data_IF_533673491635
#
_entry.id   IF_533673491635
#
_cell.length_a   1.000
_cell.length_b   1.000
_cell.length_c   1.000
_cell.angle_alpha   90.00
_cell.angle_beta   90.00
_cell.angle_gamma   90.00
#
_symmetry.space_group_name_H-M   'P 1'
#
loop_
_entity.id
_entity.type
_entity.pdbx_description
1 polymer ?
#
# COMPACT_ATOMS: atom_id res chain seq x y z
N UNK A 1 -8.79 -38.30 -0.23
CA UNK A 1 -7.19 -37.72 -0.41
C UNK A 1 -7.61 -36.39 -0.04
N UNK A 2 -6.67 -35.98 0.97
CA UNK A 2 -6.21 -34.71 1.85
C UNK A 2 -5.07 -33.67 0.25
N UNK A 3 -6.07 -33.05 -0.12
CA UNK A 3 -5.11 -31.92 -1.12
C UNK A 3 -4.32 -31.48 -0.16
N UNK A 4 -3.08 -31.42 -0.25
CA UNK A 4 -1.98 -30.89 0.88
C UNK A 4 -2.34 -29.46 0.36
N UNK A 5 -2.72 -28.81 0.77
CA UNK A 5 -3.09 -27.03 0.17
C UNK A 5 -1.53 -26.41 0.57
N UNK A 6 -0.89 -26.68 -1.17
CA UNK A 6 0.74 -26.07 -0.97
C UNK A 6 0.44 -24.66 -0.70
N UNK A 7 0.85 -23.94 0.47
CA UNK A 7 0.60 -22.54 0.54
C UNK A 7 1.71 -21.81 -0.16
N UNK A 8 1.80 -20.42 -0.64
CA UNK A 8 2.69 -19.75 -1.41
C UNK A 8 3.79 -19.46 -0.09
N UNK A 9 4.81 -19.70 -0.43
CA UNK A 9 6.34 -19.34 0.05
C UNK A 9 7.18 -18.01 -0.54
N UNK A 10 7.62 -17.28 0.71
CA UNK A 10 7.97 -16.42 0.39
C UNK A 10 9.72 -16.71 0.30
N UNK A 11 10.47 -15.71 -0.88
CA UNK A 11 12.06 -16.25 -0.87
C UNK A 11 12.69 -16.44 0.30
N UNK A 12 12.33 -15.71 1.19
CA UNK A 12 13.00 -16.13 2.74
C UNK A 12 12.52 -17.21 3.48
N UNK A 13 12.29 -18.31 2.73
CA UNK A 13 11.48 -19.58 3.11
C UNK A 13 10.42 -19.36 3.97
N UNK A 14 9.70 -18.58 4.66
CA UNK A 14 8.97 -18.28 5.25
C UNK A 14 7.55 -18.76 4.65
N UNK A 15 6.53 -19.19 4.95
CA UNK A 15 5.08 -19.58 4.95
C UNK A 15 4.38 -18.52 4.80
N UNK A 16 2.87 -18.31 4.02
CA UNK A 16 1.69 -17.63 4.55
C UNK A 16 1.11 -18.25 5.96
N UNK A 17 0.49 -17.60 7.04
CA UNK A 17 -0.21 -18.01 7.95
C UNK A 17 -1.39 -19.06 7.40
N UNK A 18 -1.71 -20.76 7.24
CA UNK A 18 -3.25 -20.71 6.69
C UNK A 18 -4.06 -19.94 7.19
N UNK A 19 -4.37 -19.51 8.35
CA UNK A 19 -5.65 -18.97 8.90
C UNK A 19 -5.57 -17.51 8.19
N UNK A 20 -5.08 -16.95 8.29
CA UNK A 20 -4.64 -15.23 7.48
C UNK A 20 -5.18 -15.44 6.06
N UNK A 21 -4.41 -16.77 5.13
CA UNK A 21 -4.81 -16.88 3.94
C UNK A 21 -6.01 -17.75 3.56
N UNK A 22 -6.57 -18.40 4.49
CA UNK A 22 -8.30 -18.60 4.42
C UNK A 22 -9.36 -17.53 4.53
N UNK A 23 -8.31 -16.43 5.24
CA UNK A 23 -9.55 -15.20 5.63
C UNK A 23 -9.09 -14.29 4.97
N UNK A 24 -8.05 -13.82 4.25
CA UNK A 24 -7.72 -13.65 2.82
C UNK A 24 -8.95 -12.98 1.95
N UNK A 25 -9.04 -12.24 1.59
CA UNK A 25 -10.09 -11.77 0.30
C UNK A 25 -9.16 -12.33 -0.79
N UNK A 26 -9.69 -12.42 -2.07
CA UNK A 26 -9.49 -12.66 -3.24
C UNK A 26 -8.16 -11.99 -4.20
N UNK A 27 -7.74 -10.42 -3.44
CA UNK A 27 -7.03 -9.53 -4.06
C UNK A 27 -5.74 -9.58 -3.20
N UNK A 28 -5.79 -10.25 -1.57
CA UNK A 28 -4.72 -10.58 -0.16
C UNK A 28 -4.38 -11.61 -1.20
N UNK A 29 -5.11 -12.80 -1.50
CA UNK A 29 -4.37 -14.09 -2.21
C UNK A 29 -3.86 -13.76 -3.17
N UNK A 30 -4.48 -13.21 -4.05
CA UNK A 30 -3.63 -13.29 -5.54
C UNK A 30 -2.27 -12.36 -5.11
N UNK A 31 -1.91 -11.17 -4.62
CA UNK A 31 -0.84 -10.65 -3.54
C UNK A 31 -0.05 -11.32 -2.90
N UNK A 32 -0.57 -12.38 -2.16
CA UNK A 32 0.20 -13.52 -1.53
C UNK A 32 1.15 -14.44 -2.88
N UNK A 33 0.38 -14.98 -4.23
CA UNK A 33 0.76 -15.76 -4.28
C UNK A 33 1.82 -14.47 -5.77
N UNK A 34 1.56 -13.28 -6.01
CA UNK A 34 2.24 -12.80 -6.66
C UNK A 34 3.67 -12.36 -5.66
N UNK A 35 3.47 -11.84 -4.47
CA UNK A 35 4.94 -11.57 -3.39
C UNK A 35 5.86 -13.03 -3.66
N UNK A 36 5.49 -14.16 -3.86
CA UNK A 36 6.27 -15.00 -3.67
C UNK A 36 8.00 -14.88 -3.90
N UNK A 37 8.26 -14.29 -4.93
CA UNK A 37 9.74 -13.62 -5.27
C UNK A 37 10.16 -12.47 -4.46
N UNK A 38 9.86 -12.03 -3.12
CA UNK A 38 9.62 -10.92 -1.93
C UNK A 38 9.91 -11.82 -1.02
N UNK A 39 10.72 -11.35 -0.01
CA UNK A 39 10.56 -11.14 1.45
C UNK A 39 9.12 -11.27 2.25
N UNK A 40 9.25 -11.72 3.04
CA UNK A 40 7.52 -12.08 3.45
C UNK A 40 7.46 -10.97 4.94
N UNK A 41 6.41 -10.19 4.91
CA UNK A 41 6.30 -9.05 5.81
C UNK A 41 7.44 -9.01 7.23
N UNK A 42 7.38 -9.90 8.14
CA UNK A 42 8.15 -9.65 9.00
C UNK A 42 9.18 -9.51 8.55
N UNK A 43 10.18 -10.16 7.83
CA UNK A 43 11.18 -9.83 7.01
C UNK A 43 11.42 -8.22 6.72
N UNK A 44 10.53 -8.19 5.85
CA UNK A 44 10.72 -6.76 5.83
C UNK A 44 10.36 -5.75 6.67
N UNK A 45 9.69 -6.02 8.00
CA UNK A 45 9.56 -5.19 8.96
C UNK A 45 10.69 -5.21 9.72
N UNK A 46 11.85 -6.00 9.76
CA UNK A 46 12.97 -6.64 10.63
C UNK A 46 14.05 -5.43 9.33
N UNK A 47 14.44 -5.49 9.02
CA UNK A 47 14.94 -4.60 7.66
C UNK A 47 14.41 -3.31 7.86
N UNK A 48 13.53 -2.65 8.03
CA UNK A 48 13.07 -1.78 8.56
C UNK A 48 13.71 -0.82 9.71
N UNK A 49 13.47 -1.61 10.51
CA UNK A 49 14.10 -1.60 12.25
C UNK A 49 15.47 -1.50 11.62
N UNK A 50 15.86 -2.32 11.55
CA UNK A 50 17.40 -2.14 11.59
C UNK A 50 17.98 -0.73 10.45
N UNK A 51 17.21 -0.32 9.59
CA UNK A 51 17.79 0.71 8.82
C UNK A 51 17.68 1.86 9.79
N UNK A 52 16.32 1.96 10.98
CA UNK A 52 16.08 2.87 11.67
C UNK A 52 14.78 3.49 11.08
N UNK A 53 14.48 2.96 9.94
CA UNK A 53 13.27 3.64 8.79
C UNK A 53 11.78 3.52 9.64
N UNK A 54 11.34 4.87 9.13
CA UNK A 54 9.72 4.98 9.70
C UNK A 54 8.41 5.28 8.95
N UNK A 55 8.61 3.86 7.88
CA UNK A 55 7.81 3.64 6.75
C UNK A 55 6.16 4.52 7.39
N UNK A 56 5.50 5.39 7.01
CA UNK A 56 4.31 6.07 6.75
C UNK A 56 3.41 6.27 5.85
N UNK A 57 1.99 5.80 5.66
CA UNK A 57 1.16 5.55 4.36
C UNK A 57 -0.03 6.55 5.26
N UNK A 58 -0.07 7.74 4.32
CA UNK A 58 -1.12 8.92 4.30
C UNK A 58 -2.33 8.33 2.89
N UNK A 59 -3.46 8.39 3.73
CA UNK A 59 -4.62 7.68 2.51
C UNK A 59 -5.51 9.06 2.29
N UNK A 60 -5.29 10.05 1.23
CA UNK A 60 -6.46 10.83 0.79
C UNK A 60 -7.11 10.93 0.14
N UNK A 61 -8.12 11.66 -0.02
CA UNK A 61 -9.05 11.94 -1.47
C UNK A 61 -8.23 13.77 -2.06
N UNK A 62 -7.98 13.46 -3.03
CA UNK A 62 -7.46 14.29 -3.89
C UNK A 62 -8.34 14.53 -5.15
N UNK A 63 -7.98 15.75 -5.38
CA UNK A 63 -9.20 16.24 -6.35
C UNK A 63 -7.84 16.80 -7.57
N UNK A 64 -7.92 15.56 -8.81
CA UNK A 64 -6.97 15.74 -10.28
C UNK A 64 -7.22 16.79 -11.26
N UNK A 65 -8.43 16.96 -10.90
CA UNK A 65 -9.11 18.09 -11.87
C UNK A 65 -10.35 18.56 -11.51
N UNK A 66 -11.15 19.86 -12.97
CA UNK A 66 -12.63 19.85 -12.38
C UNK A 66 -13.23 18.86 -12.22
N UNK A 67 -13.09 18.09 -12.59
CA UNK A 67 -13.92 16.72 -13.20
C UNK A 67 -13.82 15.37 -12.38
N UNK A 68 -12.59 15.13 -11.91
CA UNK A 68 -11.02 14.16 -11.42
C UNK A 68 -11.73 13.72 -10.02
N UNK A 69 -11.76 12.48 -9.52
CA UNK A 69 -11.21 12.95 -8.39
C UNK A 69 -10.57 11.28 -7.92
N UNK A 70 -9.42 11.60 -6.76
CA UNK A 70 -8.81 10.01 -6.84
C UNK A 70 -8.86 9.74 -4.89
N UNK A 71 -8.97 8.46 -4.79
CA UNK A 71 -8.44 8.73 -3.34
C UNK A 71 -6.83 7.95 -3.80
N UNK A 72 -6.27 8.46 -2.95
CA UNK A 72 -4.49 8.43 -2.79
C UNK A 72 -3.99 7.51 -1.88
N UNK A 73 -3.13 7.01 -2.38
CA UNK A 73 -1.98 6.39 -1.22
C UNK A 73 -0.55 6.51 -1.90
N UNK A 74 -0.10 7.22 -0.39
CA UNK A 74 1.22 7.21 -0.60
C UNK A 74 2.15 6.86 0.83
N UNK A 75 3.13 6.16 0.32
CA UNK A 75 4.14 5.39 1.62
C UNK A 75 5.62 5.96 1.40
N UNK A 76 5.98 6.69 2.57
CA UNK A 76 6.83 7.12 2.64
C UNK A 76 8.16 6.01 3.35
N UNK A 77 9.33 6.90 3.29
CA UNK A 77 10.52 6.00 3.94
C UNK A 77 10.83 4.63 3.64
N UNK A 78 10.65 4.42 2.47
CA UNK A 78 10.38 2.40 1.93
C UNK A 78 12.00 2.47 2.01
N UNK A 79 12.36 1.12 2.34
CA UNK A 79 13.23 0.52 1.91
C UNK A 79 13.26 -0.73 0.92
N UNK A 80 14.33 -1.02 0.53
CA UNK A 80 14.02 -2.59 -0.22
C UNK A 80 13.74 -3.37 1.21
N UNK A 81 13.17 -4.65 0.78
CA UNK A 81 12.38 -4.88 0.08
C UNK A 81 11.50 -4.37 -0.14
N UNK A 82 10.67 -3.50 0.57
CA UNK A 82 9.29 -2.94 0.30
C UNK A 82 9.38 -2.24 -1.00
N UNK A 83 9.41 -1.83 -1.50
CA UNK A 83 9.91 -0.97 -3.12
C UNK A 83 9.61 -2.12 -3.71
N UNK A 84 9.71 -3.20 -4.14
CA UNK A 84 9.51 -4.29 -4.58
C UNK A 84 8.43 -4.70 -4.65
N UNK A 85 7.61 -4.60 -3.37
CA UNK A 85 6.23 -4.93 -3.40
C UNK A 85 5.22 -4.23 -3.00
N UNK A 86 5.80 -2.70 -3.41
CA UNK A 86 4.78 -1.80 -3.93
C UNK A 86 4.90 -1.06 -4.83
N UNK A 87 5.97 -1.98 -6.10
CA UNK A 87 6.07 -2.14 -7.34
C UNK A 87 5.33 -2.70 -7.94
N UNK A 88 5.13 -3.88 -7.49
CA UNK A 88 4.29 -4.86 -7.53
C UNK A 88 2.89 -5.25 -7.71
N UNK A 89 2.47 -4.19 -6.78
CA UNK A 89 1.06 -3.60 -6.44
C UNK A 89 0.61 -2.78 -6.99
N UNK A 90 1.26 -2.17 -8.14
CA UNK A 90 0.44 -0.97 -8.64
C UNK A 90 1.57 0.36 -8.05
N UNK A 91 1.74 0.55 -7.44
CA UNK A 91 2.59 1.47 -6.52
C UNK A 91 3.50 2.36 -7.44
N UNK A 92 3.77 3.71 -8.30
CA UNK A 92 5.04 4.21 -8.67
C UNK A 92 4.91 5.47 -7.97
N UNK A 93 6.60 5.70 -8.01
CA UNK A 93 7.31 6.97 -7.51
C UNK A 93 6.91 8.19 -7.37
N UNK A 94 6.81 8.94 -7.26
CA UNK A 94 6.38 10.21 -7.22
C UNK A 94 6.50 11.15 -5.81
N UNK A 95 6.86 12.61 -6.02
CA UNK A 95 6.76 13.42 -5.24
C UNK A 95 5.62 13.38 -4.40
N UNK A 96 6.08 13.13 -2.98
CA UNK A 96 4.74 13.81 -1.98
C UNK A 96 3.73 14.48 -2.40
N UNK A 97 2.56 14.50 -1.90
CA UNK A 97 1.56 15.81 -2.07
C UNK A 97 1.47 16.45 -0.96
N UNK A 98 1.59 17.86 -1.32
CA UNK A 98 1.29 18.88 -0.49
C UNK A 98 -0.43 19.24 0.23
N UNK A 99 -1.53 18.69 -0.74
CA UNK A 99 -2.74 19.08 0.04
C UNK A 99 -3.63 17.98 -1.05
N UNK A 100 -5.32 18.18 -0.55
CA UNK A 100 -6.11 17.92 -1.63
C UNK A 100 -5.69 18.03 -2.93
N UNK A 101 -5.46 19.63 -3.47
CA UNK A 101 -5.25 20.30 -4.22
C UNK A 101 -4.52 20.10 -5.16
N UNK A 102 -3.01 19.49 -4.57
CA UNK A 102 -1.36 20.03 -4.71
C UNK A 102 -1.07 18.27 -4.94
N UNK A 103 -1.63 17.42 -5.97
CA UNK A 103 -1.24 16.22 -6.04
C UNK A 103 0.36 16.22 -6.24
N UNK A 104 1.03 14.81 -6.11
CA UNK A 104 2.59 14.51 -5.89
C UNK A 104 2.88 14.75 -7.56
N UNK A 105 4.15 15.34 -7.77
CA UNK A 105 4.53 15.79 -8.90
C UNK A 105 5.35 14.76 -9.54
N UNK A 106 6.03 14.40 -10.73
CA UNK A 106 7.33 13.40 -11.09
C UNK A 106 8.36 14.04 -9.92
N UNK A 107 9.12 12.43 -10.12
CA UNK A 107 10.16 12.21 -8.92
C UNK A 107 11.57 12.92 -9.05
N UNK A 108 11.65 13.94 -10.09
CA UNK A 108 12.57 15.05 -9.78
C UNK A 108 12.72 15.48 -8.65
N UNK A 109 11.75 16.13 -7.29
CA UNK A 109 12.07 16.03 -6.28
C UNK A 109 12.72 15.22 -5.09
N UNK A 110 13.54 14.70 -5.08
CA UNK A 110 13.97 13.85 -4.66
C UNK A 110 13.84 13.39 -2.81
N UNK A 111 14.11 14.20 -1.87
CA UNK A 111 14.14 13.95 -0.65
C UNK A 111 12.71 13.59 0.00
N UNK A 112 11.59 13.86 -0.82
CA UNK A 112 10.53 13.21 0.07
C UNK A 112 9.74 12.39 -1.02
N UNK A 113 10.76 11.56 -1.98
CA UNK A 113 9.90 10.51 -3.05
C UNK A 113 9.06 9.77 -2.01
N UNK A 114 7.76 9.36 -2.55
CA UNK A 114 6.58 8.50 -1.71
C UNK A 114 6.22 7.39 -3.25
N UNK A 115 6.17 5.96 -2.85
CA UNK A 115 5.57 5.68 -3.12
C UNK A 115 3.98 5.83 -3.68
N UNK A 116 3.37 5.84 -4.72
CA UNK A 116 1.79 6.21 -4.90
C UNK A 116 1.14 5.43 -5.66
N UNK A 117 -0.43 5.04 -5.27
CA UNK A 117 -1.23 4.76 -5.83
C UNK A 117 -2.30 5.28 -5.85
N UNK A 118 -3.31 5.42 -7.00
CA UNK A 118 -4.34 5.88 -7.02
C UNK A 118 -5.72 5.25 -7.86
N UNK A 119 -6.87 5.68 -7.46
CA UNK A 119 -8.07 5.18 -8.03
C UNK A 119 -9.25 6.21 -8.00
N UNK A 120 -9.30 6.55 -9.52
CA UNK A 120 -9.55 7.60 -9.92
C UNK A 120 -11.44 6.95 -10.36
N UNK A 121 -12.00 8.13 -9.62
CA UNK A 121 -13.17 8.13 -10.43
C UNK A 121 -13.78 9.89 -10.45
N UNK A 122 -14.86 9.58 -11.82
CA UNK A 122 -15.35 11.20 -11.59
C UNK A 122 -16.23 11.49 -10.84
N UNK A 123 -16.51 12.65 -10.53
CA UNK A 123 -17.43 13.72 -9.21
C UNK A 123 -18.74 13.15 -9.52
N UNK A 124 -19.12 13.18 -10.88
CA UNK A 124 -20.67 12.32 -10.85
C UNK A 124 -20.69 11.28 -10.99
N UNK A 125 -19.88 10.10 -10.56
CA UNK A 125 -19.54 8.87 -9.82
C UNK A 125 -20.89 8.59 -8.92
N UNK A 126 -21.60 7.59 -9.44
CA UNK A 126 -22.60 7.23 -8.58
C UNK A 126 -22.22 6.67 -7.37
N UNK A 127 -22.87 7.50 -5.69
CA UNK A 127 -22.31 6.91 -4.37
C UNK A 127 -21.49 5.31 -4.42
N UNK A 128 -22.80 4.66 -4.67
CA UNK A 128 -22.34 2.94 -4.75
C UNK A 128 -20.94 2.72 -5.32
N UNK A 129 -20.84 3.35 -6.31
CA UNK A 129 -19.53 2.89 -7.17
C UNK A 129 -18.12 3.40 -5.85
N UNK A 130 -18.57 4.64 -5.47
CA UNK A 130 -17.40 5.46 -4.48
C UNK A 130 -17.28 4.21 -3.36
N UNK A 131 -17.84 4.12 -2.78
CA UNK A 131 -18.54 3.13 -1.53
C UNK A 131 -17.90 1.93 -1.96
N UNK A 132 -17.79 0.92 -3.21
CA UNK A 132 -17.30 0.09 -3.35
C UNK A 132 -15.56 0.14 -3.39
N UNK A 133 -15.32 1.45 -3.47
CA UNK A 133 -13.72 1.89 -4.07
C UNK A 133 -13.37 2.14 -3.00
N UNK A 134 -14.27 2.66 -1.57
CA UNK A 134 -13.45 2.45 -0.36
C UNK A 134 -13.58 1.30 0.47
N UNK A 135 -14.03 0.36 0.02
CA UNK A 135 -14.19 -1.24 0.05
C UNK A 135 -12.28 -1.92 0.04
N UNK A 136 -11.96 -1.30 -1.17
CA UNK A 136 -10.87 -1.53 -1.70
C UNK A 136 -9.70 -1.03 -1.18
N UNK A 137 -10.14 0.33 -0.69
CA UNK A 137 -8.88 0.67 0.05
C UNK A 137 -8.60 0.43 1.31
N UNK A 138 -9.94 -0.45 2.00
CA UNK A 138 -9.31 -1.19 3.28
C UNK A 138 -8.78 -2.23 2.93
N UNK A 139 -9.00 -2.76 1.91
CA UNK A 139 -8.40 -3.96 1.65
C UNK A 139 -7.00 -3.82 1.93
N UNK A 140 -6.62 -2.80 0.84
CA UNK A 140 -5.31 -2.38 0.31
C UNK A 140 -4.53 -2.30 2.00
N UNK A 141 -5.14 -1.49 2.91
CA UNK A 141 -4.22 -0.99 4.05
C UNK A 141 -4.47 -2.03 4.83
N UNK A 142 -5.58 -3.36 5.08
CA UNK A 142 -5.18 -4.40 5.98
C UNK A 142 -3.58 -4.84 5.12
N UNK A 143 -3.73 -5.31 3.77
CA UNK A 143 -2.21 -6.15 3.26
C UNK A 143 -0.87 -4.96 4.02
N UNK A 144 -0.95 -3.52 3.77
CA UNK A 144 0.12 -2.66 3.80
C UNK A 144 0.87 -2.54 5.38
N UNK A 145 -0.35 -2.78 6.40
CA UNK A 145 -0.36 -2.81 7.56
C UNK A 145 0.65 -3.87 8.10
N UNK A 146 0.34 -4.71 7.92
CA UNK A 146 1.55 -6.11 7.70
C UNK A 146 2.85 -6.04 7.43
N UNK A 147 3.24 -4.82 6.79
CA UNK A 147 4.81 -4.76 6.23
C UNK A 147 5.28 -3.36 7.15
N UNK A 148 4.65 -2.96 8.01
CA UNK A 148 4.19 -1.57 9.06
C UNK A 148 5.08 -1.86 9.86
N UNK A 149 6.16 -1.52 10.80
CA UNK A 149 6.48 -1.72 12.11
C UNK A 149 5.89 -1.49 12.78
N UNK A 150 4.92 -0.14 12.46
CA UNK A 150 3.99 0.18 13.76
C UNK A 150 2.43 -0.15 13.53
N UNK A 151 2.03 -1.08 12.48
CA UNK A 151 1.03 -1.20 12.05
C UNK A 151 0.36 -0.39 11.52
N UNK A 152 -1.52 -0.69 11.80
CA UNK A 152 -2.27 0.59 11.77
C UNK A 152 -1.63 1.94 12.40
N UNK A 153 -0.89 2.20 13.11
CA UNK A 153 -0.44 3.30 14.02
C UNK A 153 -0.12 4.37 13.16
N UNK A 154 0.40 3.99 11.56
CA UNK A 154 1.58 4.20 10.85
C UNK A 154 0.72 4.48 9.68
N UNK A 155 -0.98 4.63 9.70
CA UNK A 155 -1.31 4.48 8.61
C UNK A 155 -2.83 5.99 9.04
N UNK A 156 -2.57 7.19 8.48
CA UNK A 156 -2.91 8.49 8.13
C UNK A 156 -3.95 8.48 7.32
N UNK A 157 -4.96 8.96 7.58
CA UNK A 157 -5.56 9.38 6.52
C UNK A 157 -6.51 11.10 7.33
N UNK A 158 -6.61 11.62 5.86
CA UNK A 158 -6.95 13.17 5.67
C UNK A 158 -5.67 13.59 6.03
N UNK A 159 -4.32 13.09 6.06
CA UNK A 159 -3.25 13.83 6.46
C UNK A 159 -1.82 13.84 5.54
N UNK A 160 -0.98 14.82 5.55
CA UNK A 160 0.46 14.40 4.19
C UNK A 160 1.34 13.99 4.56
N UNK A 161 2.22 14.38 3.94
CA UNK A 161 3.64 13.98 4.15
C UNK A 161 4.16 14.90 4.86
N UNK A 162 4.99 15.06 6.28
CA UNK A 162 5.34 15.97 6.44
C UNK A 162 4.65 17.40 7.52
N UNK A 163 3.06 17.29 7.36
CA UNK A 163 1.97 17.94 8.41
C UNK A 163 2.04 17.64 9.87
N UNK A 164 3.09 15.98 10.45
CA UNK A 164 3.02 15.82 11.78
C UNK A 164 4.18 16.46 12.72
#
# INVERSE_FOLDING_TARGET
MSMVQQLPHYICGHHHPLEAYQQADDHSQTLCWSAMTLPCPNCCTQIVQTLDLNPQVYVNLQQLSSSLTAFVIEVSEVSQPLDGVLSLTGYVQRAASIDELHPGGDIFDLPNAVWRKEYWFDNDTEPMHVVALLRHLKQEMRWLETYLPQGMRAIHFADFVGTA
#
